data_IF_418602488400
#
_entry.id   IF_418602488400
#
_cell.length_a   1.000
_cell.length_b   1.000
_cell.length_c   1.000
_cell.angle_alpha   90.00
_cell.angle_beta   90.00
_cell.angle_gamma   90.00
#
_symmetry.space_group_name_H-M   'P 1'
#
loop_
_entity.id
_entity.type
_entity.pdbx_description
1 polymer ?
#
# COMPACT_ATOMS: atom_id res chain seq x y z
N UNK A 1 -5.58 20.70 -12.49
CA UNK A 1 -6.28 19.95 -11.66
C UNK A 1 -5.53 18.79 -11.29
N UNK A 2 -5.24 18.10 -12.05
CA UNK A 2 -4.57 16.88 -11.94
C UNK A 2 -3.07 16.75 -11.40
N UNK A 3 -2.04 17.76 -11.68
CA UNK A 3 -1.05 18.05 -11.66
C UNK A 3 -0.78 18.17 -9.96
N UNK A 4 -1.63 19.06 -9.17
CA UNK A 4 -1.55 19.25 -7.84
C UNK A 4 -1.62 18.18 -6.77
N UNK A 5 -2.48 16.97 -7.41
CA UNK A 5 -2.68 16.19 -6.63
C UNK A 5 -1.58 14.47 -6.94
N UNK A 6 -0.97 15.04 -8.18
CA UNK A 6 0.64 14.52 -7.90
C UNK A 6 1.58 15.03 -7.20
N UNK A 7 1.35 16.48 -7.33
CA UNK A 7 2.64 17.07 -6.26
C UNK A 7 2.30 16.65 -4.53
N UNK A 8 0.75 16.67 -4.59
CA UNK A 8 0.74 15.74 -2.96
C UNK A 8 0.96 14.23 -2.81
N UNK A 9 0.80 13.76 -3.52
CA UNK A 9 1.55 12.10 -3.68
C UNK A 9 2.93 12.22 -3.35
N UNK A 10 3.98 13.26 -4.16
CA UNK A 10 5.04 13.75 -4.04
C UNK A 10 5.63 13.68 -2.83
N UNK A 11 4.64 15.10 -2.17
CA UNK A 11 4.91 15.49 -0.24
C UNK A 11 4.73 13.96 0.54
N UNK A 12 3.71 13.26 0.19
CA UNK A 12 3.17 12.13 1.31
C UNK A 12 4.12 11.22 1.21
N UNK A 13 5.10 10.48 -0.37
CA UNK A 13 6.04 9.73 -0.53
C UNK A 13 7.50 10.13 0.55
N UNK A 14 7.39 11.66 0.40
CA UNK A 14 8.58 12.02 1.64
C UNK A 14 8.16 12.25 3.15
N UNK A 15 7.20 12.01 3.48
CA UNK A 15 6.83 12.17 5.04
C UNK A 15 7.04 10.66 5.13
N UNK A 16 6.83 9.36 4.02
CA UNK A 16 6.80 8.45 4.68
C UNK A 16 8.36 7.83 4.49
N UNK A 17 9.06 8.42 3.62
CA UNK A 17 10.24 8.31 3.65
C UNK A 17 11.69 8.67 5.04
N UNK A 18 10.68 9.91 5.32
CA UNK A 18 11.21 10.16 6.49
C UNK A 18 11.25 9.85 7.79
N UNK A 19 9.52 9.44 7.94
CA UNK A 19 9.32 8.08 9.21
C UNK A 19 10.16 7.29 9.13
N UNK A 20 10.18 6.26 8.06
CA UNK A 20 11.80 5.07 8.03
C UNK A 20 12.84 5.61 8.01
N UNK A 21 13.17 6.89 7.77
CA UNK A 21 14.85 7.32 7.94
C UNK A 21 15.07 7.69 9.41
N UNK A 22 13.68 7.54 10.44
CA UNK A 22 13.85 8.04 12.07
C UNK A 22 14.71 6.85 12.73
N UNK A 23 14.70 5.63 12.38
CA UNK A 23 15.13 4.68 13.03
C UNK A 23 16.69 4.62 12.48
N UNK A 24 17.28 4.68 11.39
CA UNK A 24 18.50 5.08 11.15
C UNK A 24 19.15 6.69 11.62
N UNK A 25 18.48 7.51 12.19
CA UNK A 25 18.69 8.55 13.20
C UNK A 25 18.68 8.71 14.62
N UNK A 26 17.56 7.78 14.91
CA UNK A 26 18.05 7.34 16.66
C UNK A 26 19.62 6.76 16.90
N UNK A 27 20.07 7.31 17.91
CA UNK A 27 20.92 6.14 18.71
C UNK A 27 22.21 7.00 17.66
N UNK A 28 22.16 8.09 16.66
CA UNK A 28 23.64 8.02 15.89
C UNK A 28 24.25 9.21 16.36
N UNK A 29 23.03 10.29 16.69
CA UNK A 29 23.42 11.66 17.54
C UNK A 29 24.18 11.34 19.00
N UNK A 30 23.96 12.67 19.44
CA UNK A 30 24.24 12.75 20.99
C UNK A 30 22.60 12.86 21.51
N UNK A 31 22.01 13.16 20.89
CA UNK A 31 20.44 13.22 21.10
C UNK A 31 20.10 11.87 20.49
N UNK A 32 19.69 10.55 21.76
CA UNK A 32 19.14 9.10 21.28
C UNK A 32 17.98 9.11 20.55
N UNK A 33 16.87 10.04 20.79
CA UNK A 33 15.93 10.12 19.90
C UNK A 33 15.63 10.81 18.86
N UNK A 34 16.32 11.52 18.41
CA UNK A 34 16.43 13.02 17.30
C UNK A 34 15.39 12.19 15.85
N UNK A 35 15.41 11.07 15.90
CA UNK A 35 14.93 10.45 14.51
C UNK A 35 13.53 10.53 14.96
N UNK A 36 12.80 10.36 16.35
CA UNK A 36 11.54 10.13 16.33
C UNK A 36 11.07 11.77 16.21
N UNK A 37 11.60 12.64 17.12
CA UNK A 37 11.36 13.97 17.18
C UNK A 37 11.48 14.83 16.43
N UNK A 38 12.12 14.25 14.87
CA UNK A 38 11.93 14.91 13.30
C UNK A 38 11.02 14.63 12.46
N UNK A 39 10.85 12.83 12.68
CA UNK A 39 10.00 12.23 11.43
C UNK A 39 9.13 11.04 11.91
N UNK A 40 8.77 11.33 13.53
CA UNK A 40 7.69 10.46 13.94
C UNK A 40 6.62 10.66 13.26
N UNK A 41 6.11 12.00 13.27
CA UNK A 41 4.98 12.10 12.60
C UNK A 41 4.63 12.03 10.89
N UNK A 42 6.08 11.34 10.10
CA UNK A 42 5.94 11.05 9.05
C UNK A 42 5.11 9.92 8.59
N UNK A 43 4.58 9.42 10.05
CA UNK A 43 3.43 8.75 9.60
C UNK A 43 2.50 8.87 8.90
N UNK A 44 2.35 9.77 8.93
CA UNK A 44 0.89 10.88 8.55
C UNK A 44 0.80 10.65 7.06
N UNK A 45 2.36 10.59 6.43
CA UNK A 45 2.21 10.47 4.78
C UNK A 45 1.42 9.39 4.07
N UNK A 46 1.14 8.33 5.08
CA UNK A 46 0.46 7.42 4.50
C UNK A 46 -1.09 7.39 4.75
N UNK A 47 -1.68 7.80 5.51
CA UNK A 47 -3.26 8.71 5.80
C UNK A 47 -3.45 9.08 4.49
N UNK A 48 -2.71 10.57 4.06
CA UNK A 48 -2.51 11.36 2.80
C UNK A 48 -2.73 10.52 1.64
N UNK A 49 -1.87 9.67 1.54
CA UNK A 49 -1.98 8.82 0.75
C UNK A 49 -3.65 7.89 0.17
N UNK A 50 -3.76 7.38 1.19
CA UNK A 50 -5.18 6.89 1.25
C UNK A 50 -5.88 7.73 0.90
N UNK A 51 -6.20 9.08 1.64
CA UNK A 51 -7.22 9.84 0.96
C UNK A 51 -6.72 10.24 -0.08
N UNK A 52 -6.01 10.71 -0.65
CA UNK A 52 -5.68 11.28 -2.25
C UNK A 52 -5.88 9.80 -3.25
N UNK A 53 -5.65 8.73 -2.59
CA UNK A 53 -6.05 7.65 -3.27
C UNK A 53 -7.93 7.17 -3.69
N UNK A 54 -8.28 7.60 -2.60
CA UNK A 54 -9.87 7.59 -2.51
C UNK A 54 -10.52 8.67 -3.13
N UNK A 55 -9.85 10.39 -3.39
CA UNK A 55 -10.62 10.89 -4.31
C UNK A 55 -10.48 10.81 -5.57
N UNK A 56 -9.46 10.27 -6.07
CA UNK A 56 -8.88 9.85 -7.37
C UNK A 56 -10.07 8.87 -7.90
N UNK A 57 -10.66 7.84 -7.04
CA UNK A 57 -11.63 6.43 -7.87
C UNK A 57 -12.44 7.46 -7.80
N UNK A 58 -13.25 8.41 -7.03
CA UNK A 58 -14.59 8.75 -6.67
C UNK A 58 -14.10 9.49 -7.89
N UNK A 59 -13.37 10.38 -8.60
CA UNK A 59 -13.45 11.38 -9.41
C UNK A 59 -13.30 10.36 -10.29
N UNK A 60 -12.30 9.68 -10.73
CA UNK A 60 -12.34 8.92 -11.72
C UNK A 60 -13.92 8.10 -12.14
N UNK A 61 -14.53 7.28 -11.23
CA UNK A 61 -15.75 7.09 -11.86
C UNK A 61 -17.17 7.61 -11.72
N UNK A 62 -16.51 9.10 -11.88
CA UNK A 62 -18.07 10.10 -12.02
C UNK A 62 -17.95 10.27 -13.55
N UNK A 63 -17.30 9.59 -14.52
CA UNK A 63 -17.59 9.41 -15.54
C UNK A 63 -18.92 8.33 -15.91
N UNK A 64 -19.75 8.96 -15.90
CA UNK A 64 -20.96 7.85 -16.43
C UNK A 64 -20.77 6.79 -17.58
N UNK A 65 -20.10 5.98 -17.82
CA UNK A 65 -19.59 5.28 -19.18
C UNK A 65 -20.29 3.98 -18.82
N UNK A 66 -21.37 2.65 -18.90
CA UNK A 66 -21.54 1.31 -18.48
C UNK A 66 -20.32 0.66 -18.58
N UNK A 67 -19.83 -0.05 -17.05
CA UNK A 67 -18.16 -1.03 -17.39
C UNK A 67 -16.83 -0.01 -16.88
N UNK A 68 -17.46 1.44 -16.79
CA UNK A 68 -16.19 1.98 -16.16
C UNK A 68 -14.93 1.88 -15.06
N UNK A 69 -15.71 1.25 -14.03
CA UNK A 69 -15.07 0.63 -12.73
C UNK A 69 -14.59 -0.07 -13.28
N UNK A 70 -14.71 -1.14 -13.44
CA UNK A 70 -13.97 -2.72 -13.91
C UNK A 70 -13.22 -2.03 -14.77
N UNK A 71 -13.03 -1.11 -15.90
CA UNK A 71 -12.01 -1.11 -16.48
C UNK A 71 -11.06 -0.56 -16.14
N UNK A 72 -11.30 0.58 -14.84
CA UNK A 72 -10.20 0.77 -14.36
C UNK A 72 -9.48 0.19 -13.11
N UNK A 73 -10.59 -0.96 -12.54
CA UNK A 73 -9.71 -1.91 -11.72
C UNK A 73 -9.22 -2.75 -12.21
N UNK A 74 -8.82 -3.29 -14.06
CA UNK A 74 -8.26 -4.29 -14.23
C UNK A 74 -7.32 -3.84 -14.98
N UNK A 75 -7.14 -2.10 -15.05
CA UNK A 75 -6.03 -1.60 -15.65
C UNK A 75 -5.02 -1.33 -14.31
N UNK A 76 -5.50 -1.02 -13.25
CA UNK A 76 -4.85 -0.89 -11.84
C UNK A 76 -3.95 -2.15 -11.33
N UNK A 77 -5.10 -3.00 -11.29
CA UNK A 77 -4.54 -4.59 -11.30
C UNK A 77 -3.15 -4.61 -12.22
N UNK A 78 -3.49 -4.96 -13.47
CA UNK A 78 -2.33 -5.32 -14.26
C UNK A 78 -0.65 -4.34 -14.32
N UNK A 79 -1.09 -2.99 -13.41
CA UNK A 79 0.20 -2.51 -13.40
C UNK A 79 0.57 -2.51 -11.81
N UNK A 80 0.09 -3.22 -10.70
CA UNK A 80 0.65 -3.02 -9.94
C UNK A 80 1.10 -4.77 -9.43
N UNK A 81 0.41 -5.93 -10.09
CA UNK A 81 0.33 -6.94 -9.78
C UNK A 81 1.78 -7.75 -10.32
N UNK A 82 2.09 -7.32 -11.24
CA UNK A 82 3.66 -7.45 -11.58
C UNK A 82 4.99 -7.44 -10.90
N UNK A 83 4.46 -5.69 -10.22
CA UNK A 83 5.32 -5.46 -9.70
C UNK A 83 5.58 -5.59 -8.03
N UNK A 84 4.17 -6.09 -7.56
CA UNK A 84 4.30 -7.00 -6.29
C UNK A 84 5.20 -8.73 -6.52
N UNK A 85 4.64 -9.43 -7.75
CA UNK A 85 5.12 -10.51 -8.29
C UNK A 85 6.22 -10.42 -8.46
N UNK A 86 7.16 -8.99 -8.78
CA UNK A 86 8.74 -8.86 -8.90
C UNK A 86 9.56 -8.72 -7.55
N UNK A 87 8.85 -8.04 -6.62
CA UNK A 87 9.35 -7.73 -5.12
C UNK A 87 9.18 -8.55 -4.77
N UNK A 88 8.27 -9.79 -4.36
CA UNK A 88 8.07 -10.80 -3.92
C UNK A 88 8.92 -11.79 -4.24
N UNK A 89 9.60 -11.94 -5.86
CA UNK A 89 10.21 -12.92 -6.08
C UNK A 89 11.82 -12.53 -5.56
N UNK A 90 11.95 -11.04 -5.58
CA UNK A 90 13.38 -10.47 -5.41
C UNK A 90 13.67 -10.82 -3.87
N UNK A 91 13.13 -10.90 -3.05
CA UNK A 91 12.94 -10.98 -1.55
C UNK A 91 13.00 -12.12 -1.21
N UNK A 92 12.38 -13.22 -2.10
CA UNK A 92 12.70 -14.56 -1.83
C UNK A 92 13.72 -15.23 -2.21
N UNK A 93 14.14 -14.85 -3.78
CA UNK A 93 16.03 -15.13 -4.21
C UNK A 93 17.14 -14.45 -2.77
N UNK A 94 16.92 -13.28 -2.51
CA UNK A 94 17.52 -12.79 -1.06
C UNK A 94 17.65 -13.90 -0.24
N UNK A 95 16.40 -14.19 0.70
CA UNK A 95 16.26 -15.61 1.57
C UNK A 95 16.84 -16.90 1.25
N UNK A 96 16.99 -16.95 -0.06
CA UNK A 96 17.14 -18.30 0.02
C UNK A 96 18.66 -18.44 -0.30
N UNK A 97 19.56 -17.11 -0.79
CA UNK A 97 21.40 -16.61 -0.83
C UNK A 97 20.98 -16.77 0.84
N UNK A 98 20.66 -16.16 1.54
CA UNK A 98 20.98 -15.60 2.57
C UNK A 98 20.94 -16.73 3.79
N UNK A 99 19.83 -17.74 3.64
CA UNK A 99 19.46 -18.52 4.99
C UNK A 99 19.39 -20.05 4.43
N UNK A 100 19.85 -20.06 3.19
CA UNK A 100 20.02 -21.98 2.52
C UNK A 100 18.93 -22.83 2.35
N UNK A 101 17.99 -21.85 2.33
CA UNK A 101 16.14 -22.95 2.30
C UNK A 101 16.35 -22.85 1.64
N UNK A 102 15.60 -23.84 0.60
CA UNK A 102 15.35 -24.35 -0.48
C UNK A 102 14.08 -24.50 -0.87
N UNK A 103 12.82 -24.67 0.24
CA UNK A 103 11.88 -24.39 0.31
C UNK A 103 10.86 -23.68 0.03
N UNK A 104 9.67 -23.95 -0.79
CA UNK A 104 8.55 -22.77 -1.30
C UNK A 104 8.04 -23.13 0.14
N UNK A 105 8.10 -22.64 0.95
CA UNK A 105 7.03 -22.37 2.34
C UNK A 105 5.44 -21.78 1.83
N UNK A 106 4.82 -22.32 2.22
CA UNK A 106 3.74 -22.13 2.31
C UNK A 106 3.56 -20.60 2.34
N UNK A 107 4.07 -20.13 2.87
CA UNK A 107 3.92 -18.81 3.44
C UNK A 107 4.07 -18.28 2.58
N UNK A 108 5.24 -18.05 1.43
CA UNK A 108 5.64 -17.65 -0.01
C UNK A 108 4.47 -17.73 -1.01
N UNK A 109 3.80 -18.52 -0.90
CA UNK A 109 2.42 -18.67 -1.80
C UNK A 109 1.72 -17.84 -1.50
N UNK A 110 1.39 -17.52 -0.08
CA UNK A 110 0.17 -16.64 0.64
C UNK A 110 0.94 -15.11 0.64
N UNK A 111 2.01 -15.01 0.26
CA UNK A 111 2.83 -13.72 -0.42
C UNK A 111 1.81 -13.16 -1.79
N UNK A 112 1.40 -13.97 -2.14
CA UNK A 112 1.15 -12.91 -3.68
C UNK A 112 0.31 -12.81 -3.74
N UNK A 113 -0.49 -12.96 -2.58
CA UNK A 113 -2.02 -12.38 -2.37
C UNK A 113 -2.02 -11.21 -1.43
N UNK A 114 -2.16 -10.22 -1.92
CA UNK A 114 -1.61 -9.05 -0.42
C UNK A 114 -2.94 -9.18 0.23
N UNK A 115 -2.98 -10.05 1.03
CA UNK A 115 -4.01 -9.76 2.39
C UNK A 115 -3.05 -10.07 3.47
N UNK A 116 -3.90 -9.73 4.45
CA UNK A 116 -3.89 -9.48 6.05
C UNK A 116 -3.62 -10.86 6.49
N UNK A 117 -2.74 -11.46 7.31
CA UNK A 117 -2.31 -12.99 7.33
C UNK A 117 -3.18 -13.41 8.98
N UNK A 118 -3.81 -12.25 10.28
CA UNK A 118 -3.58 -12.46 11.30
C UNK A 118 -4.49 -11.35 11.60
N UNK A 119 -6.04 -11.53 11.38
CA UNK A 119 -6.92 -10.29 11.89
C UNK A 119 -7.31 -9.93 13.22
N UNK A 120 -6.51 -11.08 14.11
CA UNK A 120 -6.58 -10.99 15.69
C UNK A 120 -5.37 -10.31 16.05
N UNK A 121 -4.41 -9.66 15.35
CA UNK A 121 -3.21 -8.73 15.59
C UNK A 121 -3.60 -7.16 15.83
N UNK A 122 -4.82 -6.67 15.44
CA UNK A 122 -5.13 -5.63 15.48
C UNK A 122 -5.05 -4.47 14.31
N UNK A 123 -5.72 -3.25 14.29
CA UNK A 123 -5.84 -2.49 13.19
C UNK A 123 -4.60 -1.63 13.57
N UNK A 124 -4.06 -1.62 12.35
CA UNK A 124 -3.86 -1.18 10.75
C UNK A 124 -3.82 -2.23 10.32
N UNK A 125 -2.66 -3.61 11.11
CA UNK A 125 -2.08 -4.43 10.07
C UNK A 125 -2.28 -5.46 10.09
N UNK A 126 -3.21 -6.11 10.98
CA UNK A 126 -3.76 -7.41 10.95
C UNK A 126 -2.42 -8.56 11.16
N UNK A 127 -1.63 -8.44 11.07
CA UNK A 127 -0.74 -9.55 10.62
C UNK A 127 0.37 -9.15 9.17
N UNK A 128 1.35 -8.70 9.22
CA UNK A 128 2.18 -8.21 8.23
C UNK A 128 2.08 -9.65 7.20
N UNK A 129 1.92 -9.33 6.17
CA UNK A 129 2.20 -10.06 4.92
C UNK A 129 4.26 -9.86 4.51
N UNK A 130 4.43 -10.75 4.20
CA UNK A 130 6.18 -11.28 3.96
C UNK A 130 6.86 -9.96 3.50
N UNK A 131 6.01 -9.11 2.27
CA UNK A 131 6.31 -7.72 2.16
C UNK A 131 4.94 -7.00 2.74
N UNK A 132 5.97 -6.17 4.14
CA UNK A 132 5.60 -5.60 5.22
C UNK A 132 5.01 -4.60 4.79
N UNK A 133 5.06 -4.05 3.22
CA UNK A 133 4.26 -3.05 2.70
C UNK A 133 2.86 -3.01 2.14
N UNK A 134 2.76 -4.69 1.99
CA UNK A 134 1.37 -4.82 0.61
C UNK A 134 0.24 -4.91 1.83
N UNK A 135 0.25 -4.50 3.49
CA UNK A 135 -0.98 -4.10 4.04
C UNK A 135 -1.83 -2.98 3.49
N UNK A 136 -0.96 -1.80 3.01
CA UNK A 136 -1.86 -0.69 2.29
C UNK A 136 -2.76 -1.32 0.84
N UNK A 137 -2.35 -2.30 0.25
CA UNK A 137 -3.00 -2.27 -0.70
C UNK A 137 -3.64 -3.28 -0.86
N UNK A 138 -3.89 -4.15 0.35
CA UNK A 138 -5.04 -4.52 0.98
C UNK A 138 -6.20 -3.58 0.84
N UNK A 139 -5.95 -2.16 1.66
CA UNK A 139 -7.01 -1.16 1.82
C UNK A 139 -7.49 -0.93 0.30
N UNK A 140 -6.61 -0.51 -0.26
CA UNK A 140 -6.60 -0.08 -1.59
C UNK A 140 -7.90 -0.96 -2.26
N UNK A 141 -7.72 -2.83 -2.20
CA UNK A 141 -8.60 -3.20 -3.25
C UNK A 141 -10.06 -3.58 -2.04
N UNK A 142 -9.60 -3.05 -0.88
CA UNK A 142 -10.92 -3.36 -0.41
C UNK A 142 -11.87 -1.49 -0.67
N UNK A 143 -11.33 -0.62 -0.63
CA UNK A 143 -11.99 0.72 -1.04
C UNK A 143 -12.48 0.26 -2.19
N UNK A 144 -11.62 0.21 -3.28
CA UNK A 144 -12.30 -0.17 -4.66
C UNK A 144 -13.70 -1.28 -4.60
N UNK A 145 -13.37 -2.31 -4.09
CA UNK A 145 -14.31 -3.82 -3.78
C UNK A 145 -15.76 -2.69 -3.26
N UNK A 146 -15.80 -1.78 -2.16
CA UNK A 146 -16.86 -1.10 -1.48
C UNK A 146 -17.17 0.00 -2.63
N UNK A 147 -16.57 0.57 -3.10
CA UNK A 147 -17.46 1.43 -4.40
C UNK A 147 -17.82 0.90 -5.87
N UNK A 148 -17.30 -0.08 -5.77
CA UNK A 148 -17.90 -1.06 -7.31
C UNK A 148 -19.54 -1.79 -6.53
N UNK A 149 -20.01 -2.02 -5.21
CA UNK A 149 -20.85 -2.68 -4.91
C UNK A 149 -21.98 -1.10 -4.69
N UNK A 150 -21.33 -0.46 -4.20
CA UNK A 150 -22.16 1.20 -4.15
C UNK A 150 -22.64 1.41 -5.19
N UNK A 151 -21.94 1.65 -6.40
CA UNK A 151 -22.02 2.17 -7.72
C UNK A 151 -23.28 0.93 -8.43
N UNK A 152 -23.08 -0.20 -8.19
CA UNK A 152 -23.97 -1.30 -9.01
C UNK A 152 -25.87 -0.77 -8.12
N UNK A 153 -25.41 -0.46 -6.49
CA UNK A 153 -26.97 -0.54 -5.98
C UNK A 153 -27.20 1.04 -6.23
N UNK A 154 -26.79 2.24 -7.03
CA UNK A 154 -27.04 3.97 -7.48
C UNK A 154 -28.05 3.76 -8.69
N UNK A 155 -29.46 3.77 -8.36
CA UNK A 155 -30.14 3.97 -9.55
C UNK A 155 -29.67 4.78 -11.43
N UNK A 156 -29.66 4.42 -11.83
CA UNK A 156 -28.59 5.27 -12.91
C UNK A 156 -29.85 6.13 -13.54
N UNK A 157 -30.37 7.47 -13.06
CA UNK A 157 -31.16 8.44 -13.35
C UNK A 157 -30.58 9.25 -14.56
#
# INVERSE_FOLDING_TARGET
MVKSIHYLRGIAALFVVLFHLRGYVNNTYVQSNLGDLLFVNGAFGVDLFFVISGFIICFATQKKEYFYPLKFFIRRFFRIYPLLILSVSIYFIFLTIKKGSTGLDSWFIWSIIPLQIDYHAGAPFFGYNVLAIAWTLTYEISFLYYLSCIHDYIPQV
#
